data_IF_218225944797
#
_entry.id   IF_218225944797
#
_cell.length_a   1.000
_cell.length_b   1.000
_cell.length_c   1.000
_cell.angle_alpha   90.00
_cell.angle_beta   90.00
_cell.angle_gamma   90.00
#
_symmetry.space_group_name_H-M   'P 1'
#
loop_
_entity.id
_entity.type
_entity.pdbx_description
1 polymer ?
#
# COMPACT_ATOMS: atom_id res chain seq x y z
N UNK A 1 6.70 14.99 5.35
CA UNK A 1 6.58 15.66 6.63
C UNK A 1 8.10 15.67 6.75
N UNK A 2 8.89 14.25 7.10
CA UNK A 2 10.21 14.16 7.96
C UNK A 2 11.15 15.19 7.50
N UNK A 3 11.09 16.32 6.31
CA UNK A 3 12.16 17.21 6.01
C UNK A 3 13.51 16.20 5.65
N UNK A 4 13.46 14.90 5.68
CA UNK A 4 14.99 14.19 5.57
C UNK A 4 15.41 13.91 4.20
N UNK A 5 16.53 14.40 3.62
CA UNK A 5 16.62 14.28 2.12
C UNK A 5 17.53 13.12 1.58
N UNK A 6 17.98 12.63 2.99
CA UNK A 6 18.34 10.90 2.25
C UNK A 6 17.02 10.28 2.17
N UNK A 7 15.83 10.32 2.92
CA UNK A 7 14.75 9.57 2.44
C UNK A 7 14.37 9.46 1.22
N UNK A 8 14.37 11.17 1.07
CA UNK A 8 13.72 11.26 -0.38
C UNK A 8 15.09 10.71 -1.81
N UNK A 9 16.19 10.65 -1.55
CA UNK A 9 17.40 10.23 -2.49
C UNK A 9 16.97 8.93 -2.39
N UNK A 10 16.95 8.01 -1.33
CA UNK A 10 16.17 6.62 -1.41
C UNK A 10 14.87 6.25 -2.15
N UNK A 11 13.48 7.15 -2.46
CA UNK A 11 12.76 7.33 -2.95
C UNK A 11 13.07 7.85 -4.58
N UNK A 12 13.55 8.44 -4.62
CA UNK A 12 14.20 8.76 -6.75
C UNK A 12 14.77 7.37 -7.03
N UNK A 13 15.77 6.71 -5.68
CA UNK A 13 16.66 5.87 -6.76
C UNK A 13 15.34 4.99 -6.81
N UNK A 14 15.25 4.35 -5.81
CA UNK A 14 14.63 2.91 -5.40
C UNK A 14 12.79 3.44 -4.84
N UNK A 15 12.24 3.86 -5.41
CA UNK A 15 10.73 4.08 -4.74
C UNK A 15 9.72 2.39 -4.35
N UNK A 16 10.14 1.67 -5.01
CA UNK A 16 9.05 0.27 -4.29
C UNK A 16 9.65 -0.06 -3.24
N UNK A 17 11.27 -0.11 -2.81
CA UNK A 17 11.97 -0.47 -1.41
C UNK A 17 11.86 0.40 -0.92
N UNK A 18 11.67 1.94 -0.69
CA UNK A 18 11.45 2.95 -0.37
C UNK A 18 9.69 2.78 0.36
N UNK A 19 9.20 2.73 -0.85
CA UNK A 19 7.28 2.11 0.08
C UNK A 19 7.14 1.29 0.93
N UNK A 20 8.18 0.34 0.39
CA UNK A 20 7.98 -1.29 1.44
C UNK A 20 8.19 -0.47 2.96
N UNK A 21 9.95 -0.33 3.05
CA UNK A 21 10.34 0.24 3.89
C UNK A 21 8.88 1.37 5.03
N UNK A 22 8.50 2.50 4.13
CA UNK A 22 7.51 3.54 4.53
C UNK A 22 6.41 2.86 4.98
N UNK A 23 5.79 2.18 4.14
CA UNK A 23 4.53 1.02 5.03
C UNK A 23 4.84 0.53 6.18
N UNK A 24 6.41 -0.32 6.28
CA UNK A 24 6.44 -1.03 7.73
C UNK A 24 6.88 -0.33 8.74
N UNK A 25 7.59 1.04 8.58
CA UNK A 25 7.62 2.30 9.67
C UNK A 25 6.17 2.19 9.80
N UNK A 26 5.49 2.89 9.74
CA UNK A 26 4.27 3.14 9.46
C UNK A 26 3.06 2.35 10.17
N UNK A 27 3.19 0.85 10.16
CA UNK A 27 2.64 -0.03 10.69
C UNK A 27 3.32 -0.08 11.92
N UNK A 28 4.74 -0.28 12.19
CA UNK A 28 5.21 -0.67 13.41
C UNK A 28 5.03 0.65 14.23
N UNK A 29 4.86 1.77 14.00
CA UNK A 29 4.91 2.80 14.34
C UNK A 29 2.86 3.34 15.28
N UNK A 30 1.94 2.47 14.48
CA UNK A 30 0.82 2.54 14.34
C UNK A 30 0.39 1.23 15.68
N UNK A 31 0.83 0.36 15.59
CA UNK A 31 0.86 -0.83 16.37
C UNK A 31 1.64 -0.72 17.37
N UNK A 32 2.27 -0.59 17.51
CA UNK A 32 3.52 -0.30 18.54
C UNK A 32 3.74 1.09 19.45
N UNK A 33 2.82 2.56 19.05
CA UNK A 33 3.04 3.39 20.07
C UNK A 33 2.78 3.62 21.66
N UNK A 34 2.96 2.44 22.18
CA UNK A 34 2.55 1.89 23.35
C UNK A 34 1.07 2.27 24.04
N UNK A 35 0.18 2.51 23.12
CA UNK A 35 -1.33 2.89 23.44
C UNK A 35 -2.10 1.22 23.51
N UNK A 36 -1.33 0.61 23.08
CA UNK A 36 -1.84 -0.75 22.79
C UNK A 36 -3.20 -1.13 22.45
N UNK A 37 -2.61 -0.64 21.22
CA UNK A 37 -3.21 -0.69 19.66
C UNK A 37 -3.34 -2.36 19.43
N UNK A 38 -2.12 -2.65 19.30
CA UNK A 38 -2.22 -3.85 18.68
C UNK A 38 -3.33 -4.98 19.16
N UNK A 39 -3.14 -4.79 21.07
CA UNK A 39 -4.23 -5.59 21.33
C UNK A 39 -5.46 -5.43 21.42
N UNK A 40 -5.73 -4.41 20.99
CA UNK A 40 -6.87 -3.63 21.21
C UNK A 40 -7.65 -4.31 19.46
N UNK A 41 -7.03 -4.28 18.58
CA UNK A 41 -7.56 -4.87 17.39
C UNK A 41 -7.17 -6.54 17.42
N UNK A 42 -6.86 -6.85 18.57
CA UNK A 42 -6.50 -8.48 18.24
C UNK A 42 -7.96 -8.54 19.06
N UNK A 43 -8.00 -7.93 19.74
CA UNK A 43 -9.62 -8.22 21.28
C UNK A 43 -10.28 -8.12 20.37
N UNK A 44 -10.45 -7.21 19.35
CA UNK A 44 -11.93 -6.82 18.55
C UNK A 44 -11.94 -7.67 17.54
N UNK A 45 -10.85 -8.55 16.23
CA UNK A 45 -10.69 -9.52 15.69
C UNK A 45 -11.50 -10.82 16.25
N UNK A 46 -10.43 -10.80 17.62
CA UNK A 46 -11.01 -12.32 18.62
C UNK A 46 -12.60 -12.09 18.53
N UNK A 47 -13.21 -10.91 19.12
CA UNK A 47 -14.30 -11.15 19.67
C UNK A 47 -15.19 -11.18 18.34
N UNK A 48 -15.02 -10.28 17.40
CA UNK A 48 -15.67 -10.80 15.93
C UNK A 48 -16.30 -12.34 15.60
N UNK A 49 -14.92 -12.89 15.87
CA UNK A 49 -14.67 -14.27 15.36
C UNK A 49 -15.53 -15.20 16.31
N UNK A 50 -15.54 -14.99 17.36
CA UNK A 50 -16.25 -15.33 18.81
C UNK A 50 -17.88 -15.51 18.65
N UNK A 51 -18.39 -14.13 18.07
CA UNK A 51 -19.69 -13.86 17.92
C UNK A 51 -19.96 -15.07 16.67
N UNK A 52 -18.96 -14.97 15.46
CA UNK A 52 -20.15 -15.50 14.37
C UNK A 52 -19.57 -16.37 14.77
N UNK A 53 -18.92 -17.66 15.41
CA UNK A 53 -18.82 -18.91 15.71
C UNK A 53 -20.13 -19.44 16.46
N UNK A 54 -20.19 -18.22 17.73
CA UNK A 54 -21.67 -18.88 18.48
C UNK A 54 -22.67 -18.49 17.48
N UNK A 55 -22.88 -17.30 16.88
CA UNK A 55 -24.03 -17.50 15.96
C UNK A 55 -24.34 -18.93 14.80
N UNK A 56 -23.06 -19.24 14.46
CA UNK A 56 -22.86 -20.79 13.82
C UNK A 56 -24.02 -21.92 14.28
N UNK A 57 -23.41 -21.68 16.02
CA UNK A 57 -23.46 -22.82 16.80
C UNK A 57 -25.31 -22.43 16.88
N UNK A 58 -25.67 -21.57 17.23
CA UNK A 58 -27.04 -21.22 17.45
C UNK A 58 -27.50 -21.68 16.18
N UNK A 59 -27.68 -21.32 14.78
CA UNK A 59 -28.22 -21.34 13.75
C UNK A 59 -28.47 -22.66 13.55
N UNK A 60 -27.09 -23.49 13.32
CA UNK A 60 -27.07 -24.57 13.33
C UNK A 60 -27.91 -25.83 14.58
N UNK A 61 -28.30 -25.39 15.75
CA UNK A 61 -28.97 -25.86 16.70
C UNK A 61 -30.31 -25.84 16.45
N UNK A 62 -30.75 -24.72 16.12
CA UNK A 62 -32.24 -24.36 15.63
C UNK A 62 -32.64 -24.83 14.34
N UNK A 63 -31.76 -25.67 13.42
CA UNK A 63 -32.04 -26.38 12.44
C UNK A 63 -32.74 -27.52 12.67
N UNK A 64 -31.53 -28.00 13.26
CA UNK A 64 -31.48 -29.55 13.98
C UNK A 64 -32.56 -30.14 14.66
N UNK A 65 -32.81 -29.36 15.85
CA UNK A 65 -33.28 -29.65 17.21
C UNK A 65 -34.88 -29.95 16.87
N UNK A 66 -35.88 -29.52 15.88
CA UNK A 66 -37.53 -29.88 15.90
C UNK A 66 -37.37 -31.21 15.08
N UNK A 67 -36.22 -31.63 14.25
CA UNK A 67 -36.42 -32.40 13.68
C UNK A 67 -36.63 -34.01 14.15
N UNK A 68 -37.31 -34.45 13.25
CA UNK A 68 -38.22 -35.86 14.43
C UNK A 68 -37.27 -37.50 13.89
N UNK A 69 -36.23 -37.45 12.59
CA UNK A 69 -35.51 -38.65 12.64
C UNK A 69 -34.19 -38.47 13.41
N UNK A 70 -33.70 -39.32 13.72
CA UNK A 70 -32.85 -39.49 14.93
C UNK A 70 -31.74 -40.32 14.27
N UNK A 71 -31.42 -40.49 13.22
CA UNK A 71 -30.77 -41.13 12.40
C UNK A 71 -29.48 -39.62 11.84
N UNK A 72 -28.57 -39.37 11.99
CA UNK A 72 -28.13 -38.37 11.20
C UNK A 72 -28.05 -36.85 11.70
N UNK A 73 -28.92 -36.59 12.92
CA UNK A 73 -28.86 -35.42 13.40
C UNK A 73 -27.83 -34.65 13.54
N UNK A 74 -26.61 -35.36 14.17
CA UNK A 74 -25.18 -34.86 14.44
C UNK A 74 -24.43 -34.60 13.29
N UNK A 75 -24.40 -35.59 12.08
CA UNK A 75 -24.09 -35.04 10.71
C UNK A 75 -24.49 -34.03 10.09
N UNK A 76 -25.73 -33.68 10.63
CA UNK A 76 -26.18 -32.69 9.56
C UNK A 76 -25.89 -30.83 10.04
N UNK A 77 -25.72 -31.17 11.57
CA UNK A 77 -25.80 -30.06 12.74
C UNK A 77 -24.02 -29.63 12.10
N UNK A 78 -23.11 -30.68 12.00
CA UNK A 78 -21.88 -30.16 11.52
C UNK A 78 -21.74 -30.01 10.08
N UNK A 79 -22.65 -30.68 9.26
CA UNK A 79 -23.36 -29.31 7.44
C UNK A 79 -23.08 -28.14 7.86
N UNK A 80 -24.39 -28.09 8.09
CA UNK A 80 -24.70 -26.30 8.70
C UNK A 80 -24.01 -25.93 9.57
N UNK A 81 -22.82 -26.08 10.48
CA UNK A 81 -22.41 -25.59 11.17
C UNK A 81 -21.29 -25.18 10.33
N UNK A 82 -20.59 -25.90 9.61
CA UNK A 82 -19.57 -25.94 8.65
C UNK A 82 -19.97 -24.90 7.56
N UNK A 83 -20.93 -24.66 6.64
CA UNK A 83 -21.87 -23.69 5.89
C UNK A 83 -21.95 -22.48 6.36
N UNK A 84 -22.28 -22.25 8.03
CA UNK A 84 -22.56 -20.71 7.98
C UNK A 84 -21.04 -20.34 8.33
N UNK A 85 -19.66 -20.90 8.73
CA UNK A 85 -18.24 -20.76 8.81
C UNK A 85 -18.00 -20.79 8.16
N UNK A 86 -18.02 -20.65 6.26
CA UNK A 86 -17.25 -20.74 5.10
C UNK A 86 -16.78 -19.42 5.18
N UNK A 87 -17.65 -18.53 5.15
CA UNK A 87 -17.06 -16.84 5.34
C UNK A 87 -16.17 -16.50 6.14
N UNK A 88 -16.27 -16.93 7.74
CA UNK A 88 -15.25 -17.03 8.67
C UNK A 88 -13.94 -17.60 8.81
N UNK A 89 -13.74 -18.81 8.92
CA UNK A 89 -12.66 -19.29 9.40
C UNK A 89 -12.91 -20.55 8.20
N UNK A 90 -11.81 -21.09 7.83
CA UNK A 90 -11.47 -22.38 6.71
C UNK A 90 -11.55 -23.75 7.89
N UNK A 91 -12.81 -24.10 8.12
CA UNK A 91 -13.15 -25.51 8.82
C UNK A 91 -13.82 -25.91 7.88
N UNK A 92 -12.88 -27.55 7.35
CA UNK A 92 -13.39 -28.35 6.31
C UNK A 92 -13.92 -29.14 6.96
N UNK A 93 -15.26 -29.66 6.34
CA UNK A 93 -16.33 -30.35 7.09
C UNK A 93 -15.34 -31.91 7.57
N UNK A 94 -14.75 -31.89 6.65
CA UNK A 94 -14.00 -33.41 6.75
C UNK A 94 -13.21 -33.55 8.29
N UNK A 95 -12.65 -32.67 8.54
CA UNK A 95 -11.94 -32.79 10.27
C UNK A 95 -12.37 -32.61 11.22
N UNK A 96 -13.83 -32.98 11.50
CA UNK A 96 -15.40 -32.80 11.91
C UNK A 96 -15.99 -34.22 11.87
N UNK A 97 -14.96 -35.24 11.37
CA UNK A 97 -15.80 -36.48 11.25
C UNK A 97 -15.87 -37.28 12.34
N UNK A 98 -14.21 -36.78 13.49
CA UNK A 98 -14.32 -38.16 14.34
C UNK A 98 -15.59 -37.49 15.18
N UNK A 99 -16.71 -36.70 15.24
CA UNK A 99 -17.91 -36.00 15.78
C UNK A 99 -19.04 -37.17 15.58
N UNK A 100 -19.00 -36.99 14.13
CA UNK A 100 -20.19 -38.14 13.59
C UNK A 100 -20.53 -39.48 13.80
N UNK A 101 -19.25 -40.17 14.76
CA UNK A 101 -19.53 -41.54 15.24
C UNK A 101 -20.00 -41.41 16.45
N UNK A 102 -20.35 -40.49 17.41
CA UNK A 102 -20.57 -40.72 19.04
C UNK A 102 -21.91 -40.52 19.29
N UNK A 103 -21.89 -41.44 19.16
CA UNK A 103 -23.66 -42.60 19.80
C UNK A 103 -24.12 -41.94 20.72
N UNK A 104 -23.85 -41.81 21.27
CA UNK A 104 -24.22 -40.85 22.68
C UNK A 104 -24.86 -39.35 22.56
N UNK A 105 -24.40 -38.88 21.83
CA UNK A 105 -25.01 -37.60 21.44
C UNK A 105 -26.42 -37.11 20.45
N UNK A 106 -27.28 -37.18 21.28
CA UNK A 106 -28.77 -37.37 20.83
C UNK A 106 -29.37 -36.11 20.80
N UNK A 107 -28.61 -35.33 22.32
CA UNK A 107 -29.08 -33.48 22.34
C UNK A 107 -28.10 -32.77 22.02
N UNK A 108 -29.03 -32.39 20.40
CA UNK A 108 -28.16 -31.14 19.96
C UNK A 108 -28.10 -30.10 20.79
N UNK A 109 -29.51 -29.74 21.64
CA UNK A 109 -29.33 -28.29 22.76
C UNK A 109 -28.30 -28.67 23.44
N UNK A 110 -27.44 -29.88 24.06
CA UNK A 110 -26.49 -30.18 24.76
C UNK A 110 -25.22 -29.39 24.24
N UNK A 111 -24.92 -30.24 23.24
CA UNK A 111 -23.96 -30.45 22.11
C UNK A 111 -23.78 -28.74 21.88
N UNK A 112 -24.56 -27.67 21.87
CA UNK A 112 -24.94 -26.38 21.56
C UNK A 112 -24.29 -25.46 22.41
N UNK A 113 -24.69 -26.07 23.98
CA UNK A 113 -24.13 -25.31 25.12
C UNK A 113 -22.74 -25.96 25.27
N UNK A 114 -22.09 -27.21 25.24
CA UNK A 114 -21.06 -27.34 25.71
C UNK A 114 -20.03 -26.72 24.70
N UNK A 115 -20.59 -26.32 23.22
CA UNK A 115 -19.88 -25.87 22.67
C UNK A 115 -19.68 -24.20 22.59
N UNK A 116 -20.50 -23.96 23.26
CA UNK A 116 -20.46 -22.11 23.79
C UNK A 116 -19.48 -22.39 25.19
N UNK A 117 -19.95 -23.06 26.15
CA UNK A 117 -19.13 -23.16 26.88
C UNK A 117 -17.08 -23.33 26.51
N UNK A 118 -16.63 -24.25 25.80
CA UNK A 118 -15.25 -24.36 25.24
C UNK A 118 -15.09 -23.06 24.77
N UNK A 119 -16.27 -22.62 23.83
CA UNK A 119 -15.80 -21.36 23.10
C UNK A 119 -15.24 -20.17 23.93
N UNK A 120 -16.46 -20.06 25.18
CA UNK A 120 -15.84 -18.97 25.71
C UNK A 120 -14.49 -19.25 26.72
N UNK A 121 -14.23 -20.35 27.26
CA UNK A 121 -12.80 -20.64 27.83
C UNK A 121 -12.20 -20.47 26.77
N UNK A 122 -11.78 -20.92 25.29
CA UNK A 122 -10.93 -20.51 24.28
C UNK A 122 -10.42 -19.32 24.11
N UNK A 123 -11.38 -18.49 24.35
CA UNK A 123 -11.49 -16.73 24.03
C UNK A 123 -10.70 -16.56 25.04
N UNK A 124 -11.35 -16.40 26.24
CA UNK A 124 -10.34 -16.29 27.77
C UNK A 124 -8.65 -16.84 27.64
N UNK A 125 -8.65 -17.87 27.07
CA UNK A 125 -7.25 -18.32 27.22
C UNK A 125 -6.73 -17.53 26.20
N UNK A 126 -7.08 -16.99 25.20
CA UNK A 126 -6.41 -16.64 23.60
C UNK A 126 -6.45 -14.91 24.57
N UNK A 127 -7.16 -14.12 25.01
CA UNK A 127 -7.17 -12.94 25.53
C UNK A 127 -6.22 -12.83 26.23
N UNK A 128 -5.54 -13.75 27.00
CA UNK A 128 -4.56 -13.67 28.19
C UNK A 128 -2.74 -13.61 27.17
N UNK A 129 -3.08 -14.23 26.07
CA UNK A 129 -1.69 -14.33 25.17
C UNK A 129 -1.65 -12.68 24.42
N UNK A 130 -2.76 -12.07 24.17
CA UNK A 130 -2.32 -10.58 23.59
C UNK A 130 -1.32 -9.65 24.38
N UNK A 131 -1.09 -9.48 25.30
CA UNK A 131 -0.50 -8.90 25.68
C UNK A 131 1.06 -8.68 25.35
N UNK A 132 1.60 -9.93 25.03
CA UNK A 132 3.03 -10.46 24.85
C UNK A 132 2.97 -10.35 22.98
N UNK A 133 1.84 -10.60 22.43
CA UNK A 133 1.53 -10.20 21.26
C UNK A 133 2.90 -8.99 20.60
N UNK A 134 3.46 -9.68 19.12
CA UNK A 134 3.94 -8.57 18.37
C UNK A 134 3.86 -8.91 16.65
N UNK A 135 3.97 -7.69 15.77
CA UNK A 135 4.24 -8.03 14.72
C UNK A 135 4.72 -9.62 14.18
N UNK A 136 5.62 -10.15 15.06
CA UNK A 136 6.26 -11.33 14.12
C UNK A 136 5.48 -12.37 14.54
N UNK A 137 4.21 -12.40 15.12
CA UNK A 137 3.21 -13.28 15.81
C UNK A 137 2.53 -14.07 14.52
N UNK A 138 2.18 -13.07 13.62
CA UNK A 138 1.67 -13.16 12.30
C UNK A 138 2.43 -13.89 11.21
N UNK A 139 1.78 -14.76 10.62
CA UNK A 139 2.53 -15.51 9.30
C UNK A 139 2.68 -14.66 8.27
N UNK A 140 2.04 -14.12 8.22
CA UNK A 140 2.30 -12.98 7.28
C UNK A 140 2.14 -11.28 7.61
N UNK A 141 2.76 -10.74 7.50
CA UNK A 141 3.46 -9.48 8.12
C UNK A 141 2.32 -8.33 7.82
N UNK A 142 1.54 -7.84 8.67
CA UNK A 142 1.04 -7.05 7.91
C UNK A 142 0.97 -5.44 7.02
N UNK A 143 2.64 -5.50 7.12
CA UNK A 143 3.47 -4.15 6.39
C UNK A 143 2.87 -5.11 5.34
N UNK A 144 3.30 -6.12 5.07
CA UNK A 144 3.78 -6.47 3.98
C UNK A 144 2.17 -6.84 2.82
N UNK A 145 1.31 -7.40 3.43
CA UNK A 145 -0.22 -7.46 3.32
C UNK A 145 -0.48 -6.05 2.56
N UNK A 146 0.27 -4.91 2.97
CA UNK A 146 -0.67 -2.99 3.36
C UNK A 146 0.29 -2.94 1.74
N UNK A 147 1.69 -3.17 1.95
CA UNK A 147 2.59 -2.75 0.76
C UNK A 147 1.62 -3.45 -0.83
N UNK A 148 1.51 -4.67 -0.66
CA UNK A 148 1.46 -5.32 -1.74
C UNK A 148 -0.45 -5.20 -2.48
N UNK A 149 -1.50 -4.32 -1.23
CA UNK A 149 -2.64 -4.11 -1.84
C UNK A 149 -2.51 -2.64 -2.08
N UNK A 150 -1.40 -2.08 -1.68
CA UNK A 150 -1.22 -0.38 -2.10
C UNK A 150 -0.12 -0.39 -3.31
N UNK A 151 0.46 -1.57 -4.08
CA UNK A 151 0.88 -1.50 -4.68
C UNK A 151 0.27 -1.47 -6.29
N UNK A 152 1.43 -0.86 -7.02
CA UNK A 152 1.20 -0.35 -8.47
C UNK A 152 2.07 -0.50 -9.43
N UNK A 153 1.80 0.29 -10.55
CA UNK A 153 3.17 0.02 -11.39
C UNK A 153 4.68 1.04 -10.72
N UNK A 154 5.54 0.21 -11.07
CA UNK A 154 6.59 0.54 -10.31
C UNK A 154 7.24 1.60 -11.52
N UNK A 155 7.22 1.32 -13.21
CA UNK A 155 7.64 2.39 -13.90
C UNK A 155 7.59 3.76 -13.52
N UNK A 156 9.08 4.66 -14.22
CA UNK A 156 9.65 5.41 -13.54
C UNK A 156 9.32 6.59 -15.07
N UNK A 157 9.05 7.51 -15.05
CA UNK A 157 9.42 8.34 -16.51
C UNK A 157 10.41 8.32 -16.23
N UNK A 158 11.37 8.07 -17.80
CA UNK A 158 12.55 8.81 -18.13
C UNK A 158 13.36 9.94 -18.52
N UNK A 159 12.27 10.93 -18.19
CA UNK A 159 12.57 12.40 -17.81
C UNK A 159 12.58 12.85 -16.72
N UNK A 160 12.05 12.47 -15.67
CA UNK A 160 11.69 13.00 -14.61
C UNK A 160 12.02 12.06 -13.04
N UNK A 161 11.72 10.89 -13.64
CA UNK A 161 11.68 9.71 -12.86
C UNK A 161 10.03 9.48 -12.11
N UNK A 162 9.31 10.35 -12.08
CA UNK A 162 8.03 10.39 -11.28
C UNK A 162 7.57 8.99 -11.92
N UNK A 163 6.48 8.27 -10.64
CA UNK A 163 6.36 7.20 -10.87
C UNK A 163 4.79 7.27 -11.63
N UNK A 164 4.28 5.83 -12.04
CA UNK A 164 3.38 5.58 -13.16
C UNK A 164 2.36 5.62 -12.19
N UNK A 165 1.28 6.26 -12.16
CA UNK A 165 -0.26 6.23 -11.12
C UNK A 165 -1.36 5.21 -11.32
N UNK A 166 -0.97 4.24 -12.33
CA UNK A 166 -1.53 3.00 -12.92
C UNK A 166 -1.41 2.00 -11.06
N UNK A 167 -2.55 1.61 -10.41
CA UNK A 167 -2.21 1.12 -9.65
C UNK A 167 -2.53 -0.89 -9.86
N UNK A 168 -2.55 -1.06 -11.08
CA UNK A 168 -2.07 -2.73 -11.89
C UNK A 168 -0.87 -2.57 -11.90
N UNK A 169 0.15 -3.67 -11.74
CA UNK A 169 1.51 -3.95 -11.81
C UNK A 169 1.28 -4.49 -13.46
N UNK A 170 2.67 -4.31 -14.24
CA UNK A 170 2.55 -5.17 -15.57
C UNK A 170 1.39 -4.84 -16.54
N UNK A 171 0.92 -3.78 -16.44
CA UNK A 171 -0.61 -2.90 -17.31
C UNK A 171 -0.06 -2.80 -18.94
N UNK A 172 -0.44 -3.22 -19.71
CA UNK A 172 -0.53 -3.29 -21.38
C UNK A 172 -0.56 -1.76 -21.55
N UNK A 173 -1.20 -0.52 -20.63
CA UNK A 173 -1.37 0.45 -21.32
C UNK A 173 -0.53 1.78 -21.53
N UNK A 174 0.03 2.63 -21.71
CA UNK A 174 0.80 3.71 -21.75
C UNK A 174 0.76 4.57 -20.38
N UNK A 175 2.51 4.59 -19.76
CA UNK A 175 2.61 4.72 -18.47
C UNK A 175 2.37 6.42 -18.44
N UNK A 176 1.42 6.96 -17.56
CA UNK A 176 1.16 8.28 -17.27
C UNK A 176 1.10 8.51 -15.75
N UNK A 177 1.42 9.72 -15.28
CA UNK A 177 0.89 10.08 -14.24
C UNK A 177 0.40 11.71 -14.75
N UNK A 178 -0.33 12.26 -13.35
CA UNK A 178 -0.56 13.43 -13.09
C UNK A 178 -0.07 14.17 -13.06
N UNK A 179 1.00 14.45 -12.35
CA UNK A 179 1.99 15.83 -11.93
C UNK A 179 3.36 15.13 -12.20
N UNK A 180 3.53 16.03 -13.48
CA UNK A 180 5.71 15.78 -13.59
C UNK A 180 6.19 16.73 -12.46
N UNK A 181 7.42 15.73 -12.27
CA UNK A 181 8.40 16.52 -11.11
C UNK A 181 9.82 17.69 -12.08
N UNK A 182 10.09 18.14 -11.40
CA UNK A 182 11.18 18.94 -11.91
C UNK A 182 12.36 17.91 -12.48
N UNK A 183 13.14 18.21 -13.58
CA UNK A 183 13.97 17.26 -14.23
C UNK A 183 15.61 17.23 -13.51
N UNK A 184 15.34 18.66 -12.78
CA UNK A 184 16.53 18.54 -11.19
C UNK A 184 16.40 17.47 -10.44
N UNK A 185 15.45 16.68 -10.37
CA UNK A 185 15.17 15.77 -9.35
C UNK A 185 15.89 14.19 -9.31
N UNK A 186 15.94 14.54 -10.71
CA UNK A 186 17.01 13.73 -11.86
C UNK A 186 18.05 13.84 -12.00
N UNK A 187 18.73 14.97 -11.53
CA UNK A 187 20.47 15.75 -11.72
C UNK A 187 20.83 15.71 -13.34
N UNK A 188 19.49 16.48 -14.15
CA UNK A 188 19.30 16.81 -15.31
C UNK A 188 20.09 18.20 -15.66
N UNK A 189 20.86 18.15 -16.25
CA UNK A 189 21.13 19.88 -16.90
C UNK A 189 21.00 20.33 -17.98
N UNK A 190 20.96 21.43 -18.05
CA UNK A 190 21.05 21.94 -19.30
C UNK A 190 22.31 21.91 -19.85
N UNK A 191 22.58 21.13 -21.70
CA UNK A 191 24.14 20.61 -22.21
C UNK A 191 24.76 21.96 -22.08
N UNK A 192 25.88 21.48 -22.55
CA UNK A 192 27.35 22.70 -21.94
C UNK A 192 27.27 23.10 -20.76
N UNK A 193 26.35 22.90 -19.76
CA UNK A 193 26.03 23.89 -18.41
C UNK A 193 26.09 22.73 -17.38
N UNK A 194 26.59 23.86 -16.56
CA UNK A 194 26.55 23.01 -15.04
C UNK A 194 24.64 23.38 -14.37
N UNK A 195 24.06 23.67 -15.15
CA UNK A 195 22.85 24.37 -14.89
C UNK A 195 21.84 23.37 -14.68
N UNK A 196 20.85 23.09 -13.46
CA UNK A 196 20.11 22.00 -13.15
C UNK A 196 18.57 22.39 -13.95
N UNK A 197 18.16 21.82 -14.65
CA UNK A 197 16.74 22.14 -15.58
C UNK A 197 15.51 21.91 -14.42
N UNK A 198 14.81 23.16 -14.29
CA UNK A 198 13.62 22.97 -13.37
C UNK A 198 12.82 22.62 -13.95
N UNK A 199 12.46 22.62 -15.50
CA UNK A 199 11.58 22.40 -16.40
C UNK A 199 10.83 20.90 -16.06
N UNK A 200 9.77 21.11 -16.10
CA UNK A 200 8.44 19.61 -16.08
C UNK A 200 8.32 18.79 -17.33
N UNK A 201 7.81 18.09 -17.81
CA UNK A 201 7.89 17.03 -18.83
C UNK A 201 6.87 17.45 -19.46
N UNK A 202 5.60 17.84 -19.24
CA UNK A 202 4.36 18.53 -19.31
C UNK A 202 4.67 19.75 -20.29
N UNK A 203 5.17 20.87 -19.52
CA UNK A 203 5.74 21.99 -20.37
C UNK A 203 6.83 21.34 -21.62
N UNK A 204 7.78 20.82 -21.18
CA UNK A 204 9.02 20.36 -22.56
C UNK A 204 8.31 19.57 -23.90
N UNK A 205 7.45 18.75 -23.29
CA UNK A 205 6.67 18.06 -24.60
C UNK A 205 5.99 19.61 -25.24
N UNK A 206 5.58 20.56 -24.94
CA UNK A 206 5.51 21.48 -25.90
C UNK A 206 6.07 22.33 -26.18
N UNK A 207 7.50 22.40 -25.69
CA UNK A 207 8.57 23.45 -26.23
C UNK A 207 9.22 23.19 -27.64
N UNK A 208 9.81 23.92 -28.36
CA UNK A 208 10.67 24.19 -29.18
C UNK A 208 11.67 23.43 -28.68
N UNK A 209 11.85 22.65 -27.61
CA UNK A 209 12.98 22.64 -27.02
C UNK A 209 13.61 21.26 -27.74
N UNK A 210 14.65 20.07 -27.33
CA UNK A 210 15.41 19.25 -28.02
C UNK A 210 15.89 18.37 -26.60
N UNK A 211 15.64 17.19 -26.52
CA UNK A 211 16.64 16.49 -25.64
C UNK A 211 17.50 15.31 -26.31
N UNK A 212 18.27 14.83 -25.41
CA UNK A 212 18.96 13.16 -25.74
C UNK A 212 18.86 12.39 -24.51
N UNK A 213 19.56 11.32 -25.03
CA UNK A 213 20.02 10.07 -23.90
C UNK A 213 21.07 9.85 -24.27
N UNK A 214 21.75 10.00 -23.41
CA UNK A 214 23.40 9.75 -23.65
C UNK A 214 24.10 10.77 -24.36
N UNK A 215 25.12 9.68 -25.43
CA UNK A 215 25.15 10.20 -26.73
C UNK A 215 24.47 9.94 -27.83
N UNK A 216 23.46 9.86 -27.71
CA UNK A 216 22.52 9.66 -28.51
C UNK A 216 22.08 10.93 -29.38
N UNK A 217 21.16 10.83 -30.39
CA UNK A 217 20.42 12.42 -31.13
C UNK A 217 19.98 13.11 -30.54
N UNK A 218 19.98 14.56 -31.16
CA UNK A 218 19.03 15.35 -30.44
C UNK A 218 17.69 15.19 -31.10
N UNK A 219 16.43 14.92 -30.40
CA UNK A 219 15.09 14.46 -30.31
C UNK A 219 14.12 16.10 -30.19
N UNK A 220 13.16 16.03 -30.67
CA UNK A 220 12.79 17.72 -29.96
C UNK A 220 11.44 16.59 -29.33
N UNK A 221 11.47 17.73 -27.83
CA UNK A 221 10.14 16.80 -26.97
C UNK A 221 9.00 16.68 -27.67
N UNK A 222 8.63 17.42 -28.70
CA UNK A 222 7.07 17.40 -29.08
C UNK A 222 7.28 15.69 -29.67
N UNK A 223 8.27 15.41 -30.27
CA UNK A 223 8.37 14.08 -31.03
C UNK A 223 9.14 13.02 -29.85
N UNK A 224 9.10 13.23 -28.74
CA UNK A 224 9.95 12.31 -27.81
C UNK A 224 9.45 10.72 -27.58
N UNK A 225 8.41 10.33 -28.25
CA UNK A 225 8.52 9.18 -28.54
C UNK A 225 9.15 8.47 -29.79
N UNK A 226 9.17 9.10 -30.66
CA UNK A 226 10.69 8.84 -31.55
C UNK A 226 12.07 8.37 -31.15
N UNK A 227 12.18 8.48 -29.77
CA UNK A 227 13.28 8.47 -29.05
C UNK A 227 13.05 6.28 -28.81
N UNK A 228 11.96 5.68 -29.55
CA UNK A 228 11.68 4.69 -28.45
C UNK A 228 11.58 4.45 -26.83
N UNK A 229 11.54 3.08 -26.27
CA UNK A 229 11.44 2.85 -25.02
C UNK A 229 12.71 3.71 -24.49
N UNK A 230 12.28 3.75 -23.43
CA UNK A 230 11.25 3.88 -22.43
C UNK A 230 10.34 4.98 -22.82
N UNK A 231 10.98 6.13 -23.40
CA UNK A 231 10.33 7.53 -23.88
C UNK A 231 9.06 6.95 -24.77
N UNK A 232 8.80 5.99 -25.62
CA UNK A 232 7.54 5.83 -26.50
C UNK A 232 6.57 5.04 -25.87
N UNK A 233 6.93 4.62 -24.64
CA UNK A 233 6.15 3.82 -23.65
C UNK A 233 5.17 4.57 -22.11
N UNK A 234 5.61 6.27 -22.80
CA UNK A 234 5.05 7.15 -22.11
C UNK A 234 3.88 8.06 -22.25
N UNK A 235 2.99 8.34 -21.78
CA UNK A 235 2.00 9.29 -22.29
C UNK A 235 2.17 10.78 -21.63
N UNK A 236 2.57 11.61 -21.82
CA UNK A 236 3.02 12.81 -21.30
C UNK A 236 1.83 13.86 -21.77
N UNK A 237 0.96 13.86 -20.76
CA UNK A 237 0.22 14.93 -21.27
C UNK A 237 0.95 16.40 -21.36
N UNK A 238 0.16 17.60 -22.04
CA UNK A 238 0.61 18.88 -22.32
C UNK A 238 -0.06 19.55 -20.75
N UNK A 239 0.96 20.00 -20.00
CA UNK A 239 0.40 20.48 -18.50
C UNK A 239 1.44 21.47 -18.18
N UNK A 240 1.06 22.70 -18.17
CA UNK A 240 1.93 23.79 -17.24
C UNK A 240 2.07 23.65 -15.83
N UNK A 241 1.04 22.88 -15.27
CA UNK A 241 0.46 23.22 -13.95
C UNK A 241 1.81 22.30 -13.21
N UNK A 242 2.42 22.63 -12.26
CA UNK A 242 3.88 21.81 -11.39
C UNK A 242 2.87 22.42 -9.80
N UNK A 243 2.90 21.05 -9.23
CA UNK A 243 2.89 21.40 -7.69
C UNK A 243 3.72 22.28 -7.07
N UNK A 244 3.02 23.06 -6.11
CA UNK A 244 3.79 23.99 -4.73
C UNK A 244 4.80 22.88 -4.12
N UNK A 245 3.93 21.56 -3.85
CA UNK A 245 4.72 20.51 -3.31
C UNK A 245 6.81 20.76 -3.83
N UNK A 246 6.66 20.55 -5.37
CA UNK A 246 7.65 20.38 -6.15
C UNK A 246 8.55 21.68 -6.09
N UNK A 247 8.18 22.81 -6.21
CA UNK A 247 8.17 23.90 -5.80
C UNK A 247 9.56 24.09 -4.84
N UNK A 248 8.50 24.26 -4.07
CA UNK A 248 9.03 24.05 -2.50
C UNK A 248 10.20 23.25 -1.82
N UNK A 249 9.64 22.08 -2.42
CA UNK A 249 11.06 21.18 -2.35
C UNK A 249 12.29 21.53 -2.96
N UNK A 250 12.82 21.63 -4.45
CA UNK A 250 13.38 22.22 -5.15
C UNK A 250 13.87 23.30 -4.54
N UNK A 251 13.56 24.31 -3.99
CA UNK A 251 13.45 25.92 -2.98
C UNK A 251 14.45 25.16 -1.60
N UNK A 252 13.48 24.45 -0.85
CA UNK A 252 13.89 24.01 0.07
C UNK A 252 15.30 23.48 0.23
N UNK A 253 15.94 22.36 -0.21
CA UNK A 253 16.64 21.22 -0.76
C UNK A 253 17.68 21.69 -1.52
N UNK A 254 17.49 23.00 -2.01
CA UNK A 254 18.74 23.73 -2.98
C UNK A 254 19.89 23.19 -2.83
N UNK A 255 20.59 23.46 -1.91
CA UNK A 255 21.97 23.19 -1.66
C UNK A 255 22.48 21.60 -1.47
N UNK A 256 21.48 20.96 -0.99
CA UNK A 256 21.61 19.49 -1.04
C UNK A 256 21.42 18.83 -2.71
N UNK A 257 20.58 19.55 -3.29
CA UNK A 257 20.08 18.94 -4.93
C UNK A 257 21.54 19.30 -5.16
N UNK A 258 22.09 20.69 -5.61
CA UNK A 258 23.49 21.03 -6.07
C UNK A 258 24.31 20.55 -5.45
N UNK A 259 24.65 20.02 -4.90
CA UNK A 259 25.68 18.78 -3.92
C UNK A 259 25.89 17.36 -4.56
N UNK A 260 24.53 17.13 -4.59
CA UNK A 260 24.12 15.40 -4.94
C UNK A 260 24.41 15.11 -6.32
N UNK A 261 24.31 16.59 -7.37
CA UNK A 261 24.43 15.93 -8.37
C UNK A 261 25.64 17.31 -9.09
N UNK A 262 26.06 17.58 -8.11
CA UNK A 262 27.44 18.65 -9.07
C UNK A 262 27.01 19.49 -9.86
N UNK A 263 25.62 20.10 -9.54
CA UNK A 263 25.49 21.08 -10.64
C UNK A 263 25.36 22.33 -10.13
N UNK A 264 24.40 23.50 -10.58
CA UNK A 264 23.80 25.09 -9.80
C UNK A 264 22.25 25.17 -10.50
N UNK A 265 21.74 25.66 -9.27
CA UNK A 265 20.56 26.58 -9.50
C UNK A 265 20.93 27.67 -10.36
N UNK A 266 21.36 28.04 -11.70
CA UNK A 266 21.91 29.31 -12.06
C UNK A 266 21.75 29.54 -13.03
N UNK A 267 21.36 30.47 -14.01
CA UNK A 267 21.04 31.06 -14.84
C UNK A 267 19.72 30.49 -15.55
N UNK A 268 19.48 29.11 -16.33
CA UNK A 268 18.76 28.66 -17.13
C UNK A 268 18.03 27.92 -16.26
N UNK A 269 18.29 27.42 -15.02
CA UNK A 269 17.97 26.77 -14.03
C UNK A 269 17.52 27.34 -12.71
N UNK A 270 17.95 29.33 -12.87
CA UNK A 270 17.38 29.72 -11.62
C UNK A 270 16.46 29.19 -10.98
N UNK A 271 16.30 29.04 -10.00
CA UNK A 271 15.00 28.83 -9.15
C UNK A 271 14.04 30.14 -8.88
N UNK A 272 13.02 30.41 -9.33
CA UNK A 272 12.16 31.48 -9.18
C UNK A 272 11.82 32.16 -7.99
N UNK A 273 11.88 33.61 -7.20
CA UNK A 273 11.90 33.99 -6.02
C UNK A 273 10.40 33.74 -5.07
N UNK A 274 9.40 33.03 -6.08
CA UNK A 274 8.12 32.78 -5.60
C UNK A 274 8.52 31.50 -4.88
N UNK A 275 9.04 30.00 -5.51
CA UNK A 275 9.51 29.14 -5.04
C UNK A 275 9.78 29.12 -3.68
N UNK A 276 10.40 30.38 -3.40
CA UNK A 276 11.00 30.29 -1.73
C UNK A 276 9.96 30.84 -1.13
N UNK A 277 8.63 31.49 -1.50
CA UNK A 277 7.93 32.35 -0.79
C UNK A 277 7.18 30.84 -0.27
N UNK A 278 7.09 29.66 -0.94
CA UNK A 278 6.22 28.72 -0.58
C UNK A 278 6.35 28.28 0.67
N UNK A 279 5.33 28.03 1.54
CA UNK A 279 5.54 27.21 3.03
C UNK A 279 5.37 25.90 3.00
N UNK A 280 5.84 24.88 3.83
CA UNK A 280 5.78 23.88 3.95
C UNK A 280 4.41 23.38 4.27
N UNK A 281 3.52 24.16 4.68
CA UNK A 281 2.30 24.07 4.80
C UNK A 281 1.48 23.85 3.56
N UNK A 282 1.74 25.26 2.74
CA UNK A 282 0.71 25.08 1.60
C UNK A 282 1.20 24.34 0.81
N UNK A 283 2.60 23.82 0.50
CA UNK A 283 2.82 22.60 -0.33
C UNK A 283 2.24 21.54 0.14
N UNK A 284 1.98 20.91 1.64
CA UNK A 284 1.43 19.60 1.82
C UNK A 284 -0.16 20.26 1.76
N UNK A 285 -0.71 21.03 2.06
CA UNK A 285 -2.27 21.27 1.64
C UNK A 285 -2.76 21.29 0.07
N UNK A 286 -1.95 21.00 -0.82
CA UNK A 286 -2.44 20.38 -2.11
C UNK A 286 -2.25 19.60 -2.40
N UNK A 287 -1.93 18.59 -1.22
CA UNK A 287 -1.41 16.96 -1.45
C UNK A 287 -2.84 16.66 -0.58
N UNK A 288 -3.79 16.89 0.15
CA UNK A 288 -4.82 16.56 0.75
C UNK A 288 -6.12 16.69 -0.11
#
# INVERSE_FOLDING_TARGET
EQENFEYFKSYLKRPEEFFQKYIGIQVQNYCLDGSRRLEKLLDSSLNNLYQNILSAVSVSTQIVKDRKDREDKVSLWLDEFCRELTEVINLPRSDLKGIEHQEEVTDIEFLSRAMAEALADLRKRLMKEFPGADLSSFPRQPHTILAEHFSGCWAQCPFCGAICTNTMQDHDADHQLVFHRPRALMGTTWHGTDQLVIDICSSLVTSNLKFRFDNGKWIPYKRYRDAGPPASTWKILPDSSMQAYWKWFVSHFRKQLEALYNAKFQGKGEIPEAWGRITKQEALSELD
#
